data_IF_653874566805
#
_entry.id   IF_653874566805
#
_cell.length_a   1.000
_cell.length_b   1.000
_cell.length_c   1.000
_cell.angle_alpha   90.00
_cell.angle_beta   90.00
_cell.angle_gamma   90.00
#
_symmetry.space_group_name_H-M   'P 1'
#
loop_
_entity.id
_entity.type
_entity.pdbx_description
1 polymer ?
#
# COMPACT_ATOMS: atom_id res chain seq x y z
N UNK A 1 30.77 -86.45 -6.68
CA UNK A 1 29.67 -85.21 -6.60
C UNK A 1 29.42 -84.33 -5.92
N UNK A 2 29.68 -84.65 -4.40
CA UNK A 2 29.77 -83.41 -3.49
C UNK A 2 30.96 -82.83 -3.42
N UNK A 3 32.38 -83.24 -3.90
CA UNK A 3 33.28 -82.29 -3.23
C UNK A 3 33.28 -81.32 -5.22
N UNK A 4 32.73 -82.11 -5.94
CA UNK A 4 32.70 -80.99 -7.44
C UNK A 4 31.88 -79.71 -6.93
N UNK A 5 31.08 -80.25 -5.98
CA UNK A 5 29.68 -78.59 -6.28
C UNK A 5 30.29 -78.01 -5.19
N UNK A 6 30.81 -78.20 -4.23
CA UNK A 6 32.17 -77.26 -3.60
C UNK A 6 32.77 -76.36 -4.17
N UNK A 7 33.69 -77.01 -4.99
CA UNK A 7 34.73 -76.40 -5.69
C UNK A 7 34.06 -75.29 -6.56
N UNK A 8 32.81 -75.44 -7.19
CA UNK A 8 31.76 -74.63 -7.98
C UNK A 8 31.31 -73.70 -7.23
N UNK A 9 30.88 -73.78 -5.63
CA UNK A 9 30.91 -72.75 -4.74
C UNK A 9 31.63 -71.99 -4.62
N UNK A 10 32.75 -72.01 -4.56
CA UNK A 10 34.23 -71.77 -3.80
C UNK A 10 34.18 -70.48 -4.75
N UNK A 11 34.66 -71.34 -6.55
CA UNK A 11 34.97 -70.28 -7.66
C UNK A 11 33.74 -69.16 -7.98
N UNK A 12 32.65 -69.70 -7.36
CA UNK A 12 31.42 -68.90 -7.65
C UNK A 12 30.88 -67.53 -6.72
N UNK A 13 31.68 -67.60 -5.18
CA UNK A 13 32.37 -66.88 -4.13
C UNK A 13 33.01 -66.33 -4.23
N UNK A 14 34.41 -66.36 -5.40
CA UNK A 14 35.65 -65.70 -5.31
C UNK A 14 35.13 -64.58 -6.45
N UNK A 15 34.67 -65.34 -7.76
CA UNK A 15 34.28 -64.71 -8.60
C UNK A 15 33.24 -63.38 -8.07
N UNK A 16 32.40 -63.58 -7.34
CA UNK A 16 31.78 -62.57 -6.38
C UNK A 16 32.53 -61.51 -5.46
N UNK A 17 33.81 -62.03 -5.41
CA UNK A 17 34.01 -61.12 -4.40
C UNK A 17 35.36 -60.20 -5.13
N UNK A 18 35.58 -60.89 -6.49
CA UNK A 18 36.63 -60.23 -8.02
C UNK A 18 35.26 -58.68 -8.12
N UNK A 19 33.97 -59.01 -8.26
CA UNK A 19 32.93 -58.03 -8.91
C UNK A 19 32.72 -57.27 -8.05
N UNK A 20 33.24 -57.25 -6.37
CA UNK A 20 33.05 -55.89 -5.88
C UNK A 20 33.97 -55.30 -5.84
N UNK A 21 34.29 -54.26 -7.29
CA UNK A 21 35.16 -53.62 -7.63
C UNK A 21 36.14 -52.64 -5.94
N UNK A 22 36.86 -53.10 -5.75
CA UNK A 22 38.11 -52.23 -5.30
C UNK A 22 38.35 -51.38 -6.49
N UNK A 23 37.21 -49.95 -6.47
CA UNK A 23 37.80 -48.97 -7.55
C UNK A 23 38.93 -48.48 -6.55
N UNK A 24 40.47 -48.68 -6.90
CA UNK A 24 41.39 -48.57 -7.05
C UNK A 24 41.79 -47.09 -7.37
N UNK A 25 41.89 -46.34 -6.30
CA UNK A 25 41.45 -44.56 -6.42
C UNK A 25 42.53 -44.25 -8.15
N UNK A 26 42.04 -43.58 -9.52
CA UNK A 26 42.60 -42.78 -9.72
C UNK A 26 43.79 -41.99 -10.05
N UNK A 27 44.84 -41.95 -10.42
CA UNK A 27 45.81 -41.22 -10.52
C UNK A 27 45.34 -39.61 -10.23
N UNK A 28 44.11 -39.63 -10.79
CA UNK A 28 43.64 -38.16 -10.91
C UNK A 28 43.06 -38.30 -9.78
N UNK A 29 42.27 -38.67 -9.06
CA UNK A 29 41.83 -38.52 -7.92
C UNK A 29 42.64 -38.82 -6.66
N UNK A 30 43.67 -39.44 -6.81
CA UNK A 30 44.74 -39.31 -5.96
C UNK A 30 45.89 -37.99 -6.19
N UNK A 31 45.63 -37.48 -6.66
CA UNK A 31 46.76 -36.48 -7.65
C UNK A 31 45.52 -34.74 -6.88
N UNK A 32 44.26 -35.50 -6.85
CA UNK A 32 43.59 -34.08 -6.78
C UNK A 32 43.37 -34.08 -5.01
N UNK A 33 43.36 -35.18 -4.39
CA UNK A 33 43.35 -35.31 -3.22
C UNK A 33 44.67 -34.45 -2.42
N UNK A 34 45.89 -34.78 -3.10
CA UNK A 34 46.79 -34.33 -2.56
C UNK A 34 47.20 -32.93 -2.72
N UNK A 35 46.89 -32.41 -3.82
CA UNK A 35 46.35 -30.94 -3.90
C UNK A 35 45.24 -30.29 -3.10
N UNK A 36 44.63 -30.61 -2.56
CA UNK A 36 43.26 -30.71 -1.62
C UNK A 36 43.71 -30.15 -0.46
N UNK A 37 44.85 -31.31 0.02
CA UNK A 37 45.85 -31.45 1.36
C UNK A 37 46.46 -30.14 1.26
N UNK A 38 47.51 -29.89 0.20
CA UNK A 38 48.24 -28.72 0.38
C UNK A 38 47.76 -26.97 -0.05
N UNK A 39 46.47 -27.53 -0.04
CA UNK A 39 45.10 -25.79 -0.63
C UNK A 39 45.50 -25.16 -1.80
N UNK A 40 46.21 -26.21 -2.61
CA UNK A 40 46.08 -26.03 -4.45
C UNK A 40 45.05 -26.30 -4.85
N UNK A 41 43.70 -25.48 -4.33
CA UNK A 41 42.46 -25.74 -5.07
C UNK A 41 42.20 -25.74 -6.49
N UNK A 42 43.32 -24.74 -7.06
CA UNK A 42 43.15 -24.72 -8.80
C UNK A 42 43.56 -25.94 -9.29
N UNK A 43 44.52 -26.61 -8.78
CA UNK A 43 45.31 -27.55 -9.26
C UNK A 43 44.94 -29.28 -9.17
N UNK A 44 44.04 -28.99 -7.89
CA UNK A 44 42.70 -29.69 -7.62
C UNK A 44 41.68 -30.15 -8.11
N UNK A 45 41.25 -28.61 -8.72
CA UNK A 45 39.92 -28.58 -10.01
C UNK A 45 40.41 -29.45 -11.26
N UNK A 46 41.63 -29.11 -11.49
CA UNK A 46 41.97 -29.60 -12.85
C UNK A 46 42.23 -30.89 -13.02
N UNK A 47 42.42 -31.78 -11.84
CA UNK A 47 42.27 -33.12 -11.99
C UNK A 47 41.20 -34.08 -11.79
N UNK A 48 40.26 -33.42 -11.05
CA UNK A 48 38.99 -33.86 -10.48
C UNK A 48 38.02 -33.58 -11.81
N UNK A 49 38.21 -32.17 -12.52
CA UNK A 49 37.57 -32.23 -13.71
C UNK A 49 38.06 -33.47 -15.24
N UNK A 50 39.21 -33.38 -15.03
CA UNK A 50 39.90 -35.04 -15.71
C UNK A 50 38.87 -36.10 -14.97
N UNK A 51 39.04 -36.12 -13.81
CA UNK A 51 38.59 -37.56 -13.20
C UNK A 51 37.16 -37.82 -13.50
N UNK A 52 36.33 -36.45 -13.09
CA UNK A 52 34.36 -36.61 -13.56
C UNK A 52 34.78 -36.77 -15.46
N UNK A 53 35.26 -36.45 -16.11
CA UNK A 53 35.28 -36.90 -17.68
C UNK A 53 35.59 -38.10 -18.07
N UNK A 54 36.97 -38.86 -17.36
CA UNK A 54 37.18 -40.48 -17.22
C UNK A 54 35.93 -40.83 -16.67
N UNK A 55 36.02 -40.65 -15.44
CA UNK A 55 34.52 -41.29 -15.14
C UNK A 55 33.27 -40.72 -14.61
N UNK A 56 32.47 -40.89 -15.39
CA UNK A 56 31.85 -39.92 -15.40
C UNK A 56 30.70 -40.63 -13.81
N UNK A 57 31.06 -42.15 -13.54
CA UNK A 57 30.22 -42.22 -12.25
C UNK A 57 30.98 -42.49 -11.14
N UNK A 58 32.14 -41.12 -10.85
CA UNK A 58 33.01 -41.29 -9.80
C UNK A 58 32.25 -40.52 -9.13
N UNK A 59 31.63 -40.77 -7.86
CA UNK A 59 30.82 -39.93 -7.07
C UNK A 59 31.48 -39.37 -6.04
N UNK A 60 32.49 -39.91 -5.72
CA UNK A 60 33.50 -39.37 -4.94
C UNK A 60 34.50 -37.79 -5.74
N UNK A 61 34.42 -38.36 -7.01
CA UNK A 61 35.26 -36.96 -7.89
C UNK A 61 34.78 -35.79 -7.58
N UNK A 62 32.80 -36.07 -8.33
CA UNK A 62 32.22 -35.00 -8.09
C UNK A 62 31.73 -34.26 -6.75
N UNK A 63 31.69 -35.26 -5.65
CA UNK A 63 32.17 -34.73 -4.58
C UNK A 63 32.80 -33.75 -4.25
N UNK A 64 34.42 -34.42 -4.57
CA UNK A 64 35.38 -33.60 -4.11
C UNK A 64 36.04 -32.46 -5.33
N UNK A 65 35.06 -32.23 -6.56
CA UNK A 65 35.23 -31.40 -6.67
C UNK A 65 34.18 -29.72 -6.80
N UNK A 66 32.97 -30.90 -5.76
CA UNK A 66 31.85 -29.35 -5.43
C UNK A 66 32.84 -28.96 -3.85
N UNK A 67 33.29 -29.86 -3.07
CA UNK A 67 33.91 -28.84 -2.28
C UNK A 67 35.34 -27.98 -2.66
N UNK A 68 35.99 -28.47 -3.67
CA UNK A 68 37.19 -27.79 -3.95
C UNK A 68 36.09 -26.26 -5.17
N UNK A 69 35.47 -26.31 -5.72
CA UNK A 69 34.45 -24.85 -5.66
C UNK A 69 34.26 -23.99 -4.99
N UNK A 70 33.58 -24.84 -3.88
CA UNK A 70 32.97 -24.44 -3.06
C UNK A 70 34.45 -23.29 -2.10
N UNK A 71 35.41 -23.60 -2.31
CA UNK A 71 36.92 -23.15 -1.86
C UNK A 71 36.46 -21.59 -2.49
N UNK A 72 37.04 -22.03 -4.19
CA UNK A 72 36.90 -21.14 -5.01
C UNK A 72 35.89 -20.11 -4.97
N UNK A 73 34.97 -19.98 -4.25
CA UNK A 73 33.57 -19.24 -4.39
C UNK A 73 32.98 -19.75 -5.54
N UNK A 74 32.95 -20.65 -6.40
CA UNK A 74 31.91 -20.95 -7.54
C UNK A 74 30.77 -21.68 -7.45
N UNK A 75 29.86 -21.33 -6.18
CA UNK A 75 29.07 -21.71 -5.69
C UNK A 75 28.09 -22.65 -6.82
N UNK A 76 28.15 -22.29 -8.08
CA UNK A 76 27.32 -22.40 -9.42
C UNK A 76 27.46 -23.95 -9.58
N UNK A 77 29.05 -23.87 -9.85
CA UNK A 77 29.88 -25.16 -10.19
C UNK A 77 29.77 -26.13 -8.93
N UNK A 78 30.12 -25.46 -8.02
CA UNK A 78 29.79 -26.77 -6.39
C UNK A 78 28.21 -27.13 -6.72
N UNK A 79 27.18 -26.26 -6.88
CA UNK A 79 26.11 -27.07 -6.58
C UNK A 79 25.61 -28.07 -7.92
N UNK A 80 26.47 -27.55 -9.21
CA UNK A 80 26.20 -28.73 -10.14
C UNK A 80 26.87 -29.99 -9.90
N UNK A 81 28.61 -29.99 -9.25
CA UNK A 81 28.76 -30.78 -8.94
C UNK A 81 28.43 -32.00 -7.98
N UNK A 82 28.31 -31.17 -6.57
CA UNK A 82 27.10 -31.90 -5.76
C UNK A 82 25.79 -32.48 -6.27
N UNK A 83 24.91 -31.49 -7.38
CA UNK A 83 23.41 -32.15 -7.73
C UNK A 83 24.34 -33.30 -8.33
N UNK A 84 25.47 -33.45 -9.40
CA UNK A 84 26.00 -34.70 -10.06
C UNK A 84 26.03 -35.69 -8.99
N UNK A 85 26.91 -35.94 -7.90
CA UNK A 85 27.35 -36.87 -7.23
C UNK A 85 26.19 -37.20 -6.61
N UNK A 86 25.09 -36.50 -6.00
CA UNK A 86 23.56 -37.15 -5.27
C UNK A 86 22.95 -38.04 -6.13
N UNK A 87 23.05 -37.81 -7.81
CA UNK A 87 22.01 -38.31 -8.68
C UNK A 87 23.09 -39.74 -8.99
N UNK A 88 24.20 -39.97 -8.68
CA UNK A 88 24.81 -41.21 -8.80
C UNK A 88 24.68 -42.28 -7.58
N UNK A 89 25.03 -41.88 -6.15
CA UNK A 89 24.94 -42.24 -5.33
C UNK A 89 24.58 -41.16 -3.67
N UNK A 90 24.36 -42.42 -3.09
CA UNK A 90 23.91 -41.43 -1.55
C UNK A 90 24.96 -41.23 -0.47
N UNK A 91 26.19 -41.73 -1.29
CA UNK A 91 27.40 -41.75 -0.05
C UNK A 91 27.80 -40.81 0.94
N UNK A 92 27.98 -39.38 -0.05
CA UNK A 92 28.34 -37.99 0.48
C UNK A 92 27.00 -37.11 0.85
N UNK A 93 25.79 -37.35 0.73
CA UNK A 93 24.76 -36.97 0.46
C UNK A 93 24.64 -36.19 2.01
N UNK A 94 24.99 -36.63 3.40
CA UNK A 94 25.04 -35.94 4.90
C UNK A 94 25.79 -34.90 4.57
N UNK A 95 27.29 -34.89 3.88
CA UNK A 95 27.95 -34.39 3.59
C UNK A 95 28.07 -33.01 3.15
N UNK A 96 27.30 -33.59 1.85
CA UNK A 96 26.91 -32.18 0.84
C UNK A 96 25.88 -31.20 1.59
N UNK A 97 25.19 -32.19 2.26
CA UNK A 97 23.78 -31.31 2.95
C UNK A 97 24.20 -30.49 3.73
N UNK A 98 25.37 -30.80 4.60
CA UNK A 98 25.81 -30.08 5.90
C UNK A 98 26.68 -28.43 5.20
N UNK A 99 27.98 -28.82 4.36
CA UNK A 99 28.35 -28.13 3.55
C UNK A 99 26.95 -26.97 2.77
N UNK A 100 26.45 -27.29 2.33
CA UNK A 100 25.52 -26.62 1.26
C UNK A 100 24.79 -25.75 2.77
N UNK A 101 24.46 -26.60 3.39
CA UNK A 101 23.81 -25.65 4.94
C UNK A 101 24.72 -24.41 5.45
N UNK A 102 26.18 -25.01 5.60
CA UNK A 102 27.31 -23.81 6.19
C UNK A 102 27.44 -22.64 5.30
N UNK A 103 27.48 -22.88 3.95
CA UNK A 103 27.58 -22.36 2.63
C UNK A 103 26.46 -21.45 2.53
N UNK A 104 25.47 -21.59 2.53
CA UNK A 104 23.98 -20.86 2.99
C UNK A 104 23.88 -19.62 3.76
N UNK A 105 24.62 -20.41 5.02
CA UNK A 105 24.27 -20.10 6.17
C UNK A 105 25.07 -18.50 6.25
N UNK A 106 26.25 -18.57 6.02
CA UNK A 106 27.56 -17.93 5.84
C UNK A 106 27.35 -16.61 4.89
N UNK A 107 26.77 -17.09 3.23
CA UNK A 107 26.03 -16.26 2.47
C UNK A 107 25.05 -15.44 2.94
N UNK A 108 23.93 -16.43 3.67
CA UNK A 108 23.41 -15.27 3.93
C UNK A 108 23.02 -14.45 5.02
N UNK A 109 24.02 -14.69 6.13
CA UNK A 109 24.49 -13.81 7.35
C UNK A 109 25.26 -12.89 6.57
N UNK A 110 26.17 -12.65 5.25
CA UNK A 110 26.88 -11.67 4.84
C UNK A 110 25.67 -10.33 3.76
N UNK A 111 24.88 -11.08 3.61
CA UNK A 111 23.47 -10.37 2.87
C UNK A 111 22.47 -9.44 4.16
N UNK A 112 22.67 -10.11 5.40
CA UNK A 112 21.83 -9.67 6.39
C UNK A 112 22.76 -8.85 6.81
N UNK A 113 24.24 -8.75 6.94
CA UNK A 113 24.79 -7.81 7.62
C UNK A 113 25.45 -6.72 6.60
N UNK A 114 25.83 -6.93 5.27
CA UNK A 114 25.37 -5.83 4.30
C UNK A 114 24.04 -4.85 4.46
N UNK A 115 22.71 -5.70 4.15
CA UNK A 115 21.75 -4.95 4.20
C UNK A 115 21.21 -4.04 5.49
N UNK A 116 22.01 -4.49 6.51
CA UNK A 116 21.52 -3.44 7.66
C UNK A 116 22.78 -2.19 7.70
N UNK A 117 23.72 -2.53 6.96
CA UNK A 117 24.85 -1.76 6.97
C UNK A 117 24.13 -0.93 5.50
N UNK A 118 23.23 -1.09 4.83
CA UNK A 118 22.59 -0.34 3.93
C UNK A 118 22.22 1.23 3.81
N UNK A 119 22.04 1.70 5.36
CA UNK A 119 21.35 3.12 5.37
C UNK A 119 22.37 3.89 5.27
N UNK A 120 23.87 3.35 5.13
CA UNK A 120 25.53 4.33 4.80
C UNK A 120 25.43 4.31 3.21
N UNK A 121 25.31 3.57 2.64
CA UNK A 121 25.75 3.40 1.26
C UNK A 121 24.67 2.11 0.45
N UNK A 122 24.76 2.81 -0.95
CA UNK A 122 24.38 1.94 -2.11
C UNK A 122 24.82 0.24 -2.12
N UNK A 123 26.41 0.74 -2.32
CA UNK A 123 27.52 -0.66 -2.37
C UNK A 123 26.83 -1.33 -1.64
N UNK A 124 26.55 -1.49 -0.28
CA UNK A 124 25.87 -2.45 0.71
C UNK A 124 25.16 -3.18 0.26
N UNK A 125 23.77 -1.71 -0.38
CA UNK A 125 22.60 -3.03 -0.88
C UNK A 125 23.15 -3.67 -2.30
N UNK A 126 23.88 -3.62 -3.30
CA UNK A 126 25.02 -4.51 -4.78
C UNK A 126 25.00 -5.61 -3.31
N UNK A 127 25.83 -5.59 -2.54
CA UNK A 127 26.44 -6.33 -1.58
C UNK A 127 25.86 -7.59 -1.00
N UNK A 128 24.64 -7.10 -0.27
CA UNK A 128 23.54 -7.48 0.39
C UNK A 128 22.79 -8.82 -0.97
N UNK A 129 22.35 -8.29 -2.14
CA UNK A 129 22.02 -8.77 -3.41
C UNK A 129 22.58 -9.88 -4.29
N UNK A 130 23.90 -9.49 -4.22
CA UNK A 130 25.40 -10.59 -4.73
C UNK A 130 24.58 -11.65 -3.86
N UNK A 131 25.17 -11.53 -2.20
CA UNK A 131 25.14 -12.63 -1.13
C UNK A 131 23.93 -13.40 -1.11
N UNK A 132 22.77 -13.11 -1.33
CA UNK A 132 21.67 -13.66 -1.34
C UNK A 132 20.91 -14.51 -2.65
N UNK A 133 21.67 -13.76 -3.70
CA UNK A 133 21.57 -14.26 -5.29
C UNK A 133 22.55 -15.64 -4.89
N UNK A 134 23.65 -15.88 -4.75
CA UNK A 134 24.36 -16.74 -4.25
C UNK A 134 24.22 -17.76 -3.51
N UNK A 135 23.18 -17.30 -2.08
CA UNK A 135 22.60 -18.03 -1.05
C UNK A 135 21.45 -19.04 -1.92
N UNK A 136 20.80 -18.43 -2.92
CA UNK A 136 19.55 -18.95 -3.35
C UNK A 136 20.21 -19.91 -4.16
N UNK A 137 21.29 -20.01 -5.19
CA UNK A 137 21.78 -20.68 -6.01
C UNK A 137 22.28 -22.09 -4.81
N UNK A 138 23.06 -22.10 -3.89
CA UNK A 138 22.98 -23.18 -3.05
C UNK A 138 21.75 -23.83 -2.22
N UNK A 139 20.63 -23.02 -2.04
CA UNK A 139 19.34 -23.51 -1.59
C UNK A 139 18.17 -22.71 -2.43
N UNK A 140 17.53 -23.29 -3.16
CA UNK A 140 16.75 -22.63 -4.28
C UNK A 140 15.40 -22.50 -3.10
N UNK A 141 15.29 -22.91 -2.46
CA UNK A 141 13.99 -23.12 -1.62
C UNK A 141 13.98 -22.22 -0.12
N UNK A 142 15.38 -21.74 0.00
CA UNK A 142 15.23 -20.70 1.22
C UNK A 142 13.71 -19.62 1.06
N UNK A 143 13.04 -19.77 1.41
CA UNK A 143 12.21 -18.55 1.65
C UNK A 143 12.60 -17.46 2.40
N UNK A 144 13.32 -17.70 3.52
CA UNK A 144 14.08 -16.63 4.20
C UNK A 144 14.86 -15.58 3.10
N UNK A 145 15.71 -16.60 2.23
CA UNK A 145 16.50 -15.79 1.30
C UNK A 145 15.84 -15.03 0.53
N UNK A 146 14.53 -15.85 -0.54
CA UNK A 146 14.03 -15.04 -1.17
C UNK A 146 13.36 -14.04 -0.53
N UNK A 147 13.03 -14.08 -0.05
CA UNK A 147 12.15 -12.81 0.72
C UNK A 147 13.23 -11.58 1.13
N UNK A 148 14.05 -11.88 1.80
CA UNK A 148 15.54 -10.52 1.56
C UNK A 148 15.77 -10.26 0.47
N UNK A 149 15.98 -11.13 -0.19
CA UNK A 149 16.63 -10.49 -1.30
C UNK A 149 15.49 -9.49 -2.28
N UNK A 150 14.41 -10.12 -1.92
CA UNK A 150 12.96 -9.25 -2.60
C UNK A 150 13.08 -7.84 -1.81
N UNK A 151 13.25 -8.01 -0.10
CA UNK A 151 13.59 -6.66 0.58
C UNK A 151 15.18 -6.12 -0.01
N UNK A 152 16.14 -5.89 -0.51
CA UNK A 152 17.28 -5.92 -1.22
C UNK A 152 17.00 -5.40 -2.07
N UNK A 153 16.38 -5.75 -3.40
CA UNK A 153 15.91 -4.76 -4.47
C UNK A 153 14.84 -4.05 -4.28
N UNK A 154 14.11 -4.39 -3.72
CA UNK A 154 13.31 -2.83 -2.93
C UNK A 154 14.03 -1.98 -2.06
N UNK A 155 14.86 -1.83 -1.51
CA UNK A 155 15.94 -0.59 -1.04
C UNK A 155 16.67 -0.28 -1.99
N UNK A 156 16.94 -0.60 -3.33
CA UNK A 156 17.48 -0.70 -4.75
C UNK A 156 16.54 0.19 -5.46
N UNK A 157 15.55 -0.01 -5.54
CA UNK A 157 14.58 0.54 -6.40
C UNK A 157 14.53 0.42 -7.48
N UNK A 158 14.53 -1.47 -7.43
CA UNK A 158 14.38 -2.47 -8.83
C UNK A 158 13.06 -2.94 -8.05
N UNK A 159 12.04 -2.41 -8.04
CA UNK A 159 10.43 -3.05 -8.06
C UNK A 159 10.05 -3.79 -8.34
N UNK A 160 10.40 -4.41 -9.85
CA UNK A 160 9.96 -5.41 -10.56
C UNK A 160 11.05 -6.65 -10.09
N UNK A 161 12.27 -6.97 -9.50
CA UNK A 161 12.82 -7.75 -9.20
C UNK A 161 12.72 -7.72 -7.58
N UNK A 162 12.07 -6.79 -6.80
CA UNK A 162 11.47 -7.09 -5.44
C UNK A 162 10.01 -7.79 -5.18
N UNK A 163 9.09 -7.54 -5.84
CA UNK A 163 7.97 -7.75 -6.58
C UNK A 163 8.21 -9.75 -6.74
N UNK A 164 9.25 -9.79 -7.93
CA UNK A 164 9.09 -11.51 -8.31
C UNK A 164 9.59 -12.23 -7.15
N UNK A 165 11.14 -11.58 -6.36
CA UNK A 165 11.15 -12.35 -5.16
C UNK A 165 10.23 -12.29 -3.63
N UNK A 166 9.79 -11.45 -3.66
CA UNK A 166 8.78 -11.63 -2.61
C UNK A 166 7.78 -12.45 -2.98
N UNK A 167 7.07 -12.42 -4.63
CA UNK A 167 6.21 -13.20 -4.50
C UNK A 167 6.23 -14.36 -4.32
N UNK A 168 7.50 -14.85 -4.78
CA UNK A 168 8.22 -16.14 -4.54
C UNK A 168 8.01 -17.08 -3.07
N UNK A 169 8.47 -16.30 -2.23
CA UNK A 169 8.68 -16.32 -0.85
C UNK A 169 6.97 -16.10 -0.40
N UNK A 170 6.15 -15.27 -0.68
CA UNK A 170 4.97 -15.10 -0.32
C UNK A 170 4.37 -16.37 -0.94
N UNK A 171 3.91 -16.60 -2.03
CA UNK A 171 3.06 -18.13 -2.62
C UNK A 171 3.46 -19.83 -2.85
N UNK A 172 4.59 -19.98 -2.78
CA UNK A 172 5.38 -21.43 -2.28
C UNK A 172 5.74 -21.05 -1.00
N UNK A 173 6.82 -20.32 -0.11
CA UNK A 173 6.97 -20.67 1.19
C UNK A 173 5.96 -20.02 2.33
N UNK A 174 4.72 -19.76 2.19
CA UNK A 174 3.32 -18.95 2.48
C UNK A 174 4.09 -18.15 4.20
N UNK A 175 5.25 -17.08 3.28
CA UNK A 175 5.59 -16.22 4.64
C UNK A 175 5.01 -15.03 4.69
N UNK A 176 4.61 -14.65 5.63
CA UNK A 176 3.50 -13.31 6.20
C UNK A 176 4.51 -11.77 5.71
N UNK A 177 5.74 -12.19 6.35
CA UNK A 177 6.33 -10.70 6.00
C UNK A 177 6.43 -10.49 4.67
N UNK A 178 6.48 -10.86 3.30
CA UNK A 178 6.56 -11.49 2.65
C UNK A 178 5.14 -10.69 1.66
N UNK A 179 4.32 -11.58 2.39
CA UNK A 179 2.96 -10.52 1.75
C UNK A 179 2.93 -9.24 2.36
N UNK A 180 3.11 -9.18 3.28
CA UNK A 180 2.89 -7.55 4.04
C UNK A 180 3.74 -6.68 3.27
N UNK A 181 4.94 -7.01 2.81
CA UNK A 181 5.99 -6.21 2.03
C UNK A 181 5.26 -5.99 0.56
N UNK A 182 4.79 -7.05 -0.11
CA UNK A 182 4.19 -7.02 -1.11
C UNK A 182 2.77 -6.04 -1.05
N UNK A 183 1.92 -5.99 -0.28
CA UNK A 183 0.63 -5.43 -0.04
C UNK A 183 1.37 -3.86 0.25
N UNK A 184 2.41 -3.68 0.75
CA UNK A 184 2.37 -2.25 0.81
C UNK A 184 3.48 -1.54 -0.06
N UNK A 185 4.79 -2.44 -1.12
CA UNK A 185 4.49 -2.04 -2.09
C UNK A 185 3.54 -1.55 -3.21
N UNK A 186 2.84 -2.09 -3.21
CA UNK A 186 1.59 -1.75 -4.08
C UNK A 186 0.84 -0.65 -4.09
N UNK A 187 0.42 -0.94 -2.19
CA UNK A 187 -0.44 0.47 -1.72
C UNK A 187 0.73 1.87 -2.08
N UNK A 188 1.66 1.75 -1.88
CA UNK A 188 2.21 2.69 -1.82
C UNK A 188 2.82 3.48 -3.03
N UNK A 189 2.90 2.79 -4.24
CA UNK A 189 2.82 2.69 -5.66
C UNK A 189 1.64 3.73 -5.77
N UNK A 190 0.83 2.83 -5.64
CA UNK A 190 -0.78 3.48 -6.26
C UNK A 190 -1.15 4.27 -5.15
N UNK A 191 -0.68 5.22 -3.93
CA UNK A 191 -0.78 6.31 -3.85
C UNK A 191 0.21 7.33 -4.16
N UNK A 192 1.54 6.83 -4.69
CA UNK A 192 2.01 8.16 -5.40
C UNK A 192 1.57 8.59 -6.35
N UNK A 193 1.40 7.23 -7.29
CA UNK A 193 0.38 7.76 -8.62
C UNK A 193 -0.75 8.52 -8.49
N UNK A 194 -1.37 8.01 -7.40
CA UNK A 194 -2.89 8.88 -6.36
C UNK A 194 -2.36 10.53 -6.36
N UNK A 195 -1.68 10.69 -5.68
CA UNK A 195 -0.98 12.04 -5.26
C UNK A 195 -0.35 12.62 -6.24
N UNK A 196 0.29 12.00 -7.18
CA UNK A 196 1.00 12.73 -8.94
C UNK A 196 -0.68 13.74 -9.55
N UNK A 197 -1.83 12.54 -9.40
CA UNK A 197 -2.55 13.15 -10.72
C UNK A 197 -3.28 13.98 -9.49
N UNK A 198 -3.44 13.91 -8.31
CA UNK A 198 -4.24 15.08 -7.74
C UNK A 198 -3.41 16.08 -7.88
N UNK A 199 -1.63 16.05 -7.67
CA UNK A 199 -1.42 17.62 -7.76
C UNK A 199 -1.14 18.12 -8.99
N UNK A 200 -1.35 17.54 -10.46
CA UNK A 200 -0.68 17.82 -11.31
C UNK A 200 -2.92 18.81 -11.98
N UNK A 201 -3.87 18.54 -10.93
CA UNK A 201 -4.83 18.32 -11.76
C UNK A 201 -5.44 19.45 -10.15
N UNK A 202 -4.65 20.04 -9.20
CA UNK A 202 -4.83 20.65 -7.95
C UNK A 202 -5.60 22.12 -8.14
N UNK A 203 -5.61 22.79 -8.89
CA UNK A 203 -6.16 23.87 -9.70
C UNK A 203 -7.63 23.89 -10.12
N UNK A 204 -7.48 22.58 -11.18
CA UNK A 204 -9.13 21.88 -11.52
C UNK A 204 -9.92 21.56 -10.45
N UNK A 205 -9.28 20.85 -9.47
CA UNK A 205 -10.33 20.24 -8.47
C UNK A 205 -10.81 21.62 -7.13
N UNK A 206 -9.57 22.58 -7.42
CA UNK A 206 -9.81 23.75 -6.23
C UNK A 206 -11.12 24.49 -7.02
N UNK A 207 -10.78 24.37 -8.80
CA UNK A 207 -11.99 24.82 -9.20
C UNK A 207 -13.87 24.46 -8.99
N UNK A 208 -13.21 22.79 -9.25
CA UNK A 208 -14.59 22.57 -9.36
C UNK A 208 -15.17 22.56 -7.78
N UNK A 209 -14.34 22.26 -6.92
CA UNK A 209 -14.86 22.71 -5.14
C UNK A 209 -15.52 24.18 -5.57
N UNK A 210 -14.92 25.33 -5.46
CA UNK A 210 -15.21 26.65 -5.49
C UNK A 210 -16.14 27.06 -6.24
N UNK A 211 -16.78 25.70 -7.54
CA UNK A 211 -18.04 26.37 -8.67
C UNK A 211 -19.17 25.54 -7.89
N UNK A 212 -18.55 24.11 -6.74
CA UNK A 212 -20.12 23.36 -5.94
C UNK A 212 -20.80 24.05 -4.77
N UNK A 213 -19.61 25.40 -4.67
CA UNK A 213 -19.79 26.11 -3.07
C UNK A 213 -20.78 27.35 -3.65
N UNK A 214 -20.94 27.91 -4.81
CA UNK A 214 -21.56 28.60 -5.19
C UNK A 214 -23.37 28.37 -4.94
N UNK A 215 -23.57 29.51 -4.33
CA UNK A 215 -25.14 29.64 -3.80
C UNK A 215 -25.62 31.18 -4.08
N UNK A 216 -27.08 31.16 -4.40
CA UNK A 216 -27.98 32.44 -4.80
C UNK A 216 -28.38 32.98 -3.23
N UNK A 217 -28.60 34.24 -3.03
CA UNK A 217 -28.51 34.78 -1.93
C UNK A 217 -26.87 35.06 -1.24
N UNK A 218 -26.01 34.16 -1.84
CA UNK A 218 -24.68 34.90 -0.77
C UNK A 218 -24.11 35.87 -1.39
N UNK A 219 -23.49 36.52 -0.45
CA UNK A 219 -23.04 38.28 -0.65
C UNK A 219 -21.63 37.46 -2.01
N UNK A 220 -22.15 38.38 -2.74
CA UNK A 220 -21.10 39.07 -4.14
C UNK A 220 -19.40 39.03 -3.61
N UNK A 221 -18.84 39.33 -2.52
CA UNK A 221 -17.70 39.46 -2.14
C UNK A 221 -17.46 37.91 -1.84
N UNK A 222 -18.02 37.13 -1.25
CA UNK A 222 -18.32 35.52 -1.67
C UNK A 222 -17.24 35.08 -2.28
N UNK A 223 -18.73 35.27 -3.62
CA UNK A 223 -18.46 34.84 -5.23
C UNK A 223 -16.55 35.25 -5.82
N UNK A 224 -16.00 36.21 -5.49
CA UNK A 224 -14.75 36.79 -5.70
C UNK A 224 -14.25 35.82 -4.93
N UNK A 225 -13.83 35.95 -3.48
CA UNK A 225 -13.11 34.97 -3.21
C UNK A 225 -12.95 33.58 -3.43
N UNK A 226 -14.45 32.83 -3.66
CA UNK A 226 -14.37 31.52 -4.95
C UNK A 226 -13.73 31.53 -6.13
N UNK A 227 -13.86 32.57 -6.75
CA UNK A 227 -13.81 32.44 -8.09
C UNK A 227 -12.37 33.51 -8.51
N UNK A 228 -12.43 34.26 -8.00
CA UNK A 228 -11.79 35.83 -8.06
C UNK A 228 -11.89 36.85 -8.58
N UNK A 229 -11.57 37.97 -9.33
CA UNK A 229 -12.32 38.70 -10.11
C UNK A 229 -13.35 37.95 -11.59
N UNK A 230 -14.53 38.53 -11.85
CA UNK A 230 -14.97 38.08 -13.21
C UNK A 230 -14.01 38.47 -14.25
N UNK A 231 -14.30 38.00 -15.40
CA UNK A 231 -13.26 38.59 -16.41
C UNK A 231 -14.13 39.49 -17.20
N UNK A 232 -15.09 39.77 -16.67
CA UNK A 232 -16.05 41.30 -17.72
C UNK A 232 -17.18 41.52 -16.22
N UNK A 233 -17.39 43.12 -16.48
CA UNK A 233 -18.80 43.64 -15.44
C UNK A 233 -19.83 44.13 -16.47
N UNK A 234 -20.67 43.41 -16.36
CA UNK A 234 -21.57 44.39 -17.57
C UNK A 234 -22.59 44.99 -16.36
N UNK A 235 -22.99 46.47 -16.40
CA UNK A 235 -23.23 46.71 -15.59
C UNK A 235 -24.39 47.78 -17.00
N UNK A 236 -26.15 48.00 -16.13
CA UNK A 236 -26.90 48.48 -17.21
C UNK A 236 -26.99 49.51 -17.07
N UNK A 237 -26.93 50.45 -18.84
CA UNK A 237 -26.22 52.02 -18.24
C UNK A 237 -27.77 52.94 -18.35
N UNK A 238 -29.29 51.96 -17.99
CA UNK A 238 -30.45 53.28 -18.44
C UNK A 238 -31.00 52.03 -16.83
N UNK A 239 -30.83 52.30 -15.70
CA UNK A 239 -31.91 51.43 -14.40
C UNK A 239 -32.11 52.60 -13.51
N UNK A 240 -33.33 52.35 -13.17
CA UNK A 240 -33.88 53.60 -12.42
C UNK A 240 -33.46 53.05 -11.02
N UNK A 241 -32.88 54.00 -10.05
CA UNK A 241 -32.25 53.27 -8.62
C UNK A 241 -33.03 51.97 -8.22
N UNK A 242 -32.79 51.08 -7.66
CA UNK A 242 -33.20 50.19 -7.91
C UNK A 242 -33.05 49.03 -8.56
N UNK A 243 -32.99 48.40 -9.80
CA UNK A 243 -33.06 47.82 -11.24
C UNK A 243 -31.96 47.22 -11.47
N UNK A 244 -30.81 47.96 -10.98
CA UNK A 244 -29.33 48.09 -11.48
C UNK A 244 -28.72 46.14 -11.87
N UNK A 245 -29.31 45.34 -11.84
CA UNK A 245 -28.23 43.75 -11.69
C UNK A 245 -27.99 44.29 -12.46
N UNK A 246 -26.02 43.88 -11.89
CA UNK A 246 -24.63 43.56 -12.46
C UNK A 246 -24.98 42.32 -13.12
N UNK A 247 -23.98 42.12 -14.25
CA UNK A 247 -23.62 40.56 -14.76
C UNK A 247 -22.26 40.25 -14.86
N UNK A 248 -21.61 39.76 -13.97
CA UNK A 248 -20.31 38.83 -13.91
C UNK A 248 -20.70 38.08 -14.54
N UNK A 249 -19.46 38.25 -15.61
CA UNK A 249 -18.72 36.98 -16.48
C UNK A 249 -17.82 36.23 -15.96
N UNK A 250 -17.46 34.91 -15.88
CA UNK A 250 -16.11 34.31 -15.17
C UNK A 250 -15.92 33.62 -16.52
N UNK A 251 -15.60 33.56 -17.50
CA UNK A 251 -15.01 32.79 -18.97
C UNK A 251 -14.57 32.08 -19.14
N UNK A 252 -13.58 31.86 -18.09
CA UNK A 252 -12.90 30.91 -17.92
C UNK A 252 -13.82 29.62 -17.10
N UNK A 253 -15.12 29.32 -16.45
CA UNK A 253 -15.52 28.86 -16.35
C UNK A 253 -17.57 28.48 -16.69
N UNK A 254 -16.97 29.49 -18.11
CA UNK A 254 -18.78 29.98 -18.68
C UNK A 254 -19.60 30.00 -18.09
N UNK A 255 -19.41 30.79 -16.60
CA UNK A 255 -20.47 30.80 -15.75
C UNK A 255 -20.64 32.43 -15.85
N UNK A 256 -21.72 32.70 -15.82
CA UNK A 256 -22.62 34.30 -15.37
C UNK A 256 -23.07 34.61 -14.11
N UNK A 257 -22.94 35.26 -13.25
CA UNK A 257 -23.35 35.57 -12.17
C UNK A 257 -23.93 36.85 -11.90
N UNK A 258 -25.18 36.89 -11.44
CA UNK A 258 -26.27 38.03 -11.25
C UNK A 258 -26.46 38.71 -10.44
N UNK A 259 -25.93 40.16 -9.83
CA UNK A 259 -25.77 40.86 -8.44
C UNK A 259 -26.41 41.96 -8.32
N UNK A 260 -27.55 41.89 -7.20
CA UNK A 260 -27.96 43.30 -6.84
C UNK A 260 -27.77 43.26 -5.63
N UNK A 261 -27.35 44.77 -5.78
CA UNK A 261 -26.06 45.41 -4.61
C UNK A 261 -24.96 44.61 -4.64
N UNK A 262 -24.96 43.99 -3.50
CA UNK A 262 -24.28 43.14 -2.67
C UNK A 262 -24.49 41.37 -2.92
N UNK A 263 -25.63 41.10 -2.96
CA UNK A 263 -26.53 39.99 -3.25
C UNK A 263 -26.25 38.94 -4.71
N UNK A 264 -25.71 37.89 -4.40
CA UNK A 264 -26.07 36.93 -6.12
C UNK A 264 -27.55 37.35 -5.86
N UNK A 265 -28.34 36.92 -7.36
CA UNK A 265 -29.30 37.04 -7.83
C UNK A 265 -29.85 35.85 -8.44
N UNK A 266 -28.58 35.38 -9.64
CA UNK A 266 -29.00 33.92 -10.12
C UNK A 266 -27.43 33.77 -10.50
N UNK A 267 -27.19 32.11 -10.87
CA UNK A 267 -25.95 31.62 -11.32
C UNK A 267 -26.36 30.45 -12.66
N UNK A 268 -25.64 31.18 -13.85
CA UNK A 268 -25.90 30.37 -15.07
C UNK A 268 -25.00 30.51 -15.32
N UNK A 269 -24.76 28.62 -15.93
CA UNK A 269 -24.08 28.42 -17.02
C UNK A 269 -24.33 28.08 -18.10
N UNK A 270 -23.11 29.50 -19.05
CA UNK A 270 -24.00 29.45 -20.43
C UNK A 270 -23.59 28.12 -21.20
N UNK A 271 -22.39 26.71 -20.94
CA UNK A 271 -21.96 25.54 -20.99
C UNK A 271 -21.48 25.07 -19.76
N UNK A 272 -21.52 23.71 -19.34
CA UNK A 272 -21.19 23.12 -18.36
C UNK A 272 -19.35 23.31 -18.63
N UNK A 273 -18.99 23.84 -17.68
CA UNK A 273 -17.87 23.35 -17.44
C UNK A 273 -17.36 21.80 -17.25
N UNK A 274 -16.27 22.07 -17.54
CA UNK A 274 -16.11 20.22 -18.21
C UNK A 274 -14.28 20.74 -18.51
N UNK A 275 -13.75 20.40 -17.75
CA UNK A 275 -11.86 21.05 -17.77
C UNK A 275 -11.41 19.72 -18.14
N UNK A 276 -10.24 19.94 -18.99
CA UNK A 276 -9.98 18.71 -19.21
C UNK A 276 -8.96 17.49 -18.06
N UNK A 277 -8.79 16.49 -17.82
CA UNK A 277 -8.70 16.17 -16.83
C UNK A 277 -7.40 14.42 -17.35
N UNK A 278 -6.32 15.10 -17.33
CA UNK A 278 -5.59 13.52 -17.73
C UNK A 278 -5.41 12.74 -16.76
N UNK A 279 -6.15 11.33 -16.93
CA UNK A 279 -6.60 10.48 -16.04
C UNK A 279 -5.48 9.30 -16.12
N UNK A 280 -4.93 9.73 -16.79
CA UNK A 280 -3.45 8.16 -16.82
C UNK A 280 -3.11 7.94 -15.68
N UNK A 281 -2.41 8.82 -15.22
CA UNK A 281 -1.96 8.55 -13.48
C UNK A 281 -2.64 8.21 -12.66
N UNK A 282 -3.95 8.30 -13.03
CA UNK A 282 -5.64 8.06 -12.00
C UNK A 282 -5.60 6.62 -11.90
N UNK A 283 -5.78 5.81 -13.16
CA UNK A 283 -6.07 4.54 -13.98
C UNK A 283 -5.05 3.65 -13.31
N UNK A 284 -3.51 4.16 -13.75
CA UNK A 284 -2.49 3.43 -12.92
C UNK A 284 -2.39 3.25 -11.78
N UNK A 285 -2.76 4.28 -11.03
CA UNK A 285 -3.36 3.85 -9.60
C UNK A 285 -3.83 2.74 -8.84
N UNK A 286 -5.06 2.80 -9.95
CA UNK A 286 -6.23 1.79 -9.38
C UNK A 286 -5.64 0.12 -10.02
N UNK A 287 -4.62 -0.13 -10.86
CA UNK A 287 -4.34 -1.30 -11.23
C UNK A 287 -2.96 -1.42 -10.03
N UNK A 288 -2.30 -0.72 -9.68
CA UNK A 288 -1.53 -0.82 -8.41
C UNK A 288 -2.25 -0.81 -6.64
N UNK A 289 -3.19 -0.34 -6.94
CA UNK A 289 -4.63 -0.74 -5.64
C UNK A 289 -5.38 -2.56 -5.61
N UNK A 290 -5.76 -2.51 -7.11
CA UNK A 290 -6.05 -3.96 -7.42
C UNK A 290 -4.98 -4.70 -7.17
N UNK A 291 -3.74 -4.92 -7.54
CA UNK A 291 -2.92 -5.39 -6.91
C UNK A 291 -2.56 -5.89 -5.37
N UNK A 292 -2.34 -4.95 -4.94
CA UNK A 292 -2.81 -4.75 -3.65
C UNK A 292 -3.65 -5.59 -2.75
N UNK A 293 -4.95 -5.57 -3.44
CA UNK A 293 -6.40 -6.04 -3.36
C UNK A 293 -6.10 -7.32 -2.98
N UNK A 294 -5.40 -8.53 -4.33
CA UNK A 294 -5.26 -9.40 -4.84
C UNK A 294 -4.65 -10.52 -3.59
N UNK A 295 -3.01 -9.36 -3.38
CA UNK A 295 -2.37 -10.08 -2.17
C UNK A 295 -2.86 -9.96 -1.01
N UNK A 296 -3.53 -9.00 -0.98
CA UNK A 296 -3.91 -8.74 1.04
C UNK A 296 -4.99 -10.05 0.94
N UNK A 297 -6.37 -10.36 0.04
CA UNK A 297 -6.71 -10.79 0.12
C UNK A 297 -6.49 -12.71 0.40
N UNK A 298 -5.37 -13.08 -0.56
CA UNK A 298 -4.74 -13.88 -0.36
C UNK A 298 -4.13 -14.27 0.88
N UNK A 299 -3.13 -13.56 1.30
CA UNK A 299 -2.63 -13.15 2.62
C UNK A 299 -3.87 -13.45 3.81
N UNK A 300 -5.13 -12.97 3.65
CA UNK A 300 -6.04 -12.95 4.39
C UNK A 300 -6.49 -14.50 4.41
N UNK A 301 -6.62 -15.10 3.88
CA UNK A 301 -6.86 -16.34 3.95
C UNK A 301 -5.67 -17.28 4.86
N UNK A 302 -4.58 -17.25 4.50
CA UNK A 302 -4.00 -17.49 4.66
C UNK A 302 -3.27 -17.15 6.55
N UNK A 303 -3.42 -16.27 6.58
CA UNK A 303 -3.52 -15.39 7.77
C UNK A 303 -4.66 -14.85 8.47
N UNK A 304 -6.31 -15.60 8.70
CA UNK A 304 -6.95 -14.68 9.59
C UNK A 304 -7.27 -13.90 10.37
N UNK A 305 -5.94 -14.06 11.56
CA UNK A 305 -5.88 -13.32 12.34
C UNK A 305 -4.93 -11.84 12.20
N UNK A 306 -4.71 -11.74 11.40
CA UNK A 306 -3.46 -10.73 11.09
C UNK A 306 -4.08 -9.28 10.69
N UNK A 307 -4.26 -8.43 11.78
CA UNK A 307 -4.70 -7.05 11.30
C UNK A 307 -4.28 -6.44 10.68
N UNK A 308 -3.02 -6.86 10.65
CA UNK A 308 -1.94 -5.52 9.40
C UNK A 308 -2.42 -5.73 8.37
N UNK A 309 -2.55 -7.22 7.55
CA UNK A 309 -2.89 -7.50 6.38
C UNK A 309 -4.46 -7.15 6.34
N UNK A 310 -5.24 -7.05 7.36
CA UNK A 310 -6.57 -6.39 6.94
C UNK A 310 -7.01 -5.44 6.50
N UNK A 311 -6.20 -4.57 7.62
CA UNK A 311 -5.88 -3.06 7.52
C UNK A 311 -5.69 -2.33 6.35
N UNK A 312 -4.62 -3.13 5.83
CA UNK A 312 -3.79 -2.79 4.49
C UNK A 312 -4.98 -3.49 3.32
N UNK A 313 -5.80 -4.45 3.22
CA UNK A 313 -6.84 -4.54 2.91
C UNK A 313 -7.82 -3.86 2.41
N UNK A 314 -8.38 -3.20 3.74
CA UNK A 314 -9.34 -1.96 3.69
C UNK A 314 -8.61 -0.53 3.07
N UNK A 315 -7.53 -0.48 3.21
CA UNK A 315 -6.65 0.89 2.42
C UNK A 315 -6.67 0.80 0.78
N UNK A 316 -6.67 -0.75 0.64
CA UNK A 316 -6.23 -1.52 -0.83
C UNK A 316 -8.12 -1.05 -1.45
N UNK A 317 -9.24 -1.48 -0.73
CA UNK A 317 -10.22 -0.74 -1.50
C UNK A 317 -10.63 -0.04 -1.41
N UNK A 318 -10.59 1.16 -0.67
CA UNK A 318 -10.43 2.84 -0.57
C UNK A 318 -9.87 3.55 -1.31
N UNK A 319 -8.45 2.81 -1.56
CA UNK A 319 -7.27 3.02 -2.95
C UNK A 319 -8.28 2.67 -4.32
N UNK A 320 -8.81 1.54 -4.50
CA UNK A 320 -8.94 0.92 -5.86
C UNK A 320 -11.14 1.59 -5.64
N UNK A 321 -10.94 2.39 -5.32
CA UNK A 321 -12.79 3.05 -5.60
C UNK A 321 -13.52 1.71 -5.33
N UNK A 322 -13.01 0.66 -4.24
CA UNK A 322 -14.12 -0.61 -4.30
C UNK A 322 -14.70 -0.24 -2.77
N UNK A 323 -15.85 0.55 -2.86
CA UNK A 323 -16.05 1.41 -1.40
C UNK A 323 -17.44 -0.24 -0.87
N UNK A 324 -17.63 -1.02 -1.45
CA UNK A 324 -18.90 -1.84 -0.43
C UNK A 324 -17.76 -2.86 -0.47
N UNK A 325 -16.94 -3.18 -0.82
CA UNK A 325 -16.03 -4.28 -0.15
C UNK A 325 -15.38 -3.65 1.00
N UNK A 326 -14.53 -2.60 0.86
CA UNK A 326 -13.92 -2.13 2.23
C UNK A 326 -15.27 -1.23 3.08
N UNK A 327 -16.41 -1.28 2.92
CA UNK A 327 -17.23 -0.95 3.91
C UNK A 327 -17.58 -2.60 4.53
N UNK A 328 -17.94 -4.05 4.46
CA UNK A 328 -18.13 -5.05 4.47
C UNK A 328 -17.58 -5.32 5.65
N UNK A 329 -15.83 -5.28 5.06
CA UNK A 329 -14.65 -5.21 5.59
C UNK A 329 -14.56 -4.89 6.67
N UNK A 330 -14.80 -3.39 7.14
CA UNK A 330 -14.77 -2.41 8.31
C UNK A 330 -15.94 -2.67 8.92
N UNK A 331 -17.29 -3.35 8.99
CA UNK A 331 -18.24 -3.89 10.08
C UNK A 331 -17.54 -4.98 10.36
N UNK A 332 -16.94 -5.89 9.64
CA UNK A 332 -16.25 -7.44 10.42
C UNK A 332 -15.21 -7.08 11.29
N UNK A 333 -14.10 -6.00 11.31
CA UNK A 333 -13.20 -5.54 11.78
C UNK A 333 -13.89 -4.86 12.75
N UNK A 334 -14.71 -3.93 12.99
CA UNK A 334 -15.24 -3.33 13.75
C UNK A 334 -15.57 -4.31 15.12
N UNK A 335 -16.13 -5.38 14.60
CA UNK A 335 -16.39 -6.51 15.41
C UNK A 335 -15.74 -7.50 15.92
N UNK A 336 -14.20 -7.70 15.41
CA UNK A 336 -13.42 -7.79 15.64
C UNK A 336 -12.26 -7.59 16.49
N UNK A 337 -11.93 -6.14 16.08
CA UNK A 337 -11.17 -5.09 17.44
C UNK A 337 -11.90 -3.79 17.18
N UNK A 338 -12.83 -3.71 18.26
CA UNK A 338 -13.73 -3.19 19.14
C UNK A 338 -13.35 -1.56 19.71
N UNK A 339 -12.05 -2.11 19.97
CA UNK A 339 -11.12 -0.95 20.69
C UNK A 339 -10.02 -0.16 19.24
N UNK A 340 -10.81 0.07 18.31
CA UNK A 340 -9.92 0.43 16.88
C UNK A 340 -10.50 1.72 16.69
N UNK A 341 -10.32 2.68 17.25
CA UNK A 341 -10.97 4.09 16.73
C UNK A 341 -11.01 4.81 15.32
N UNK A 342 -10.06 4.20 14.52
CA UNK A 342 -9.77 4.53 13.33
C UNK A 342 -11.05 3.20 12.47
N UNK A 343 -11.23 1.98 12.82
CA UNK A 343 -12.03 0.90 12.04
C UNK A 343 -13.42 1.77 12.28
N UNK A 344 -13.85 2.48 13.42
CA UNK A 344 -15.24 2.73 13.94
C UNK A 344 -15.02 4.17 13.04
N UNK A 345 -14.21 5.41 12.85
CA UNK A 345 -14.25 6.35 12.23
C UNK A 345 -14.16 6.05 11.12
N UNK A 346 -13.32 5.20 10.23
CA UNK A 346 -13.60 4.75 8.72
C UNK A 346 -15.28 4.25 8.68
N UNK A 347 -15.64 3.53 9.10
CA UNK A 347 -17.39 2.81 9.22
C UNK A 347 -17.98 3.69 9.29
N UNK A 348 -17.94 5.08 10.46
CA UNK A 348 -19.03 5.72 10.42
C UNK A 348 -18.61 6.79 8.72
N UNK A 349 -17.59 7.27 8.05
CA UNK A 349 -17.25 8.01 7.03
C UNK A 349 -17.73 6.97 5.91
N UNK A 350 -17.93 5.91 5.74
CA UNK A 350 -18.96 5.53 4.75
C UNK A 350 -20.74 4.93 4.78
N UNK A 351 -20.54 4.96 6.16
CA UNK A 351 -22.16 5.30 6.44
C UNK A 351 -22.66 6.66 6.28
N UNK A 352 -21.85 7.91 6.36
CA UNK A 352 -22.46 8.96 6.49
C UNK A 352 -22.71 9.35 4.51
N UNK A 353 -21.36 8.97 3.87
CA UNK A 353 -21.71 8.53 2.07
C UNK A 353 -23.24 8.07 1.76
N UNK A 354 -23.60 7.03 2.36
CA UNK A 354 -24.76 6.35 2.41
C UNK A 354 -26.29 6.68 2.84
N UNK A 355 -25.73 8.24 3.58
CA UNK A 355 -26.89 8.56 4.21
C UNK A 355 -27.66 8.15 5.62
N UNK A 356 -26.97 6.81 5.86
CA UNK A 356 -27.35 6.48 7.34
C UNK A 356 -26.44 7.37 8.40
N UNK A 357 -27.27 8.16 8.57
CA UNK A 357 -26.88 9.21 9.82
C UNK A 357 -26.69 9.11 10.87
N UNK A 358 -27.75 8.13 11.35
CA UNK A 358 -27.71 7.78 13.41
C UNK A 358 -26.56 6.70 13.04
N UNK A 359 -26.44 5.81 12.29
CA UNK A 359 -25.17 4.88 12.42
C UNK A 359 -23.87 5.35 12.31
N UNK A 360 -23.84 6.36 11.09
CA UNK A 360 -22.97 7.62 11.42
C UNK A 360 -22.12 7.89 12.77
N UNK A 361 -23.26 8.17 13.24
CA UNK A 361 -23.09 9.28 14.64
C UNK A 361 -22.37 8.18 15.42
N UNK A 362 -23.07 6.95 15.90
CA UNK A 362 -22.77 6.48 16.44
C UNK A 362 -21.18 5.59 16.41
N UNK A 363 -20.93 5.32 15.16
CA UNK A 363 -19.54 4.81 14.89
C UNK A 363 -18.19 5.99 15.24
N UNK A 364 -19.02 7.48 14.69
CA UNK A 364 -17.60 8.52 15.45
C UNK A 364 -18.23 8.53 16.39
N UNK A 365 -19.10 8.71 17.85
CA UNK A 365 -18.65 8.55 19.12
C UNK A 365 -18.17 6.90 19.91
N UNK A 366 -18.38 5.99 19.05
CA UNK A 366 -17.58 5.19 19.39
C UNK A 366 -16.25 5.58 18.93
N UNK A 367 -15.54 5.71 18.39
CA UNK A 367 -14.06 6.61 17.80
C UNK A 367 -13.82 7.53 19.15
N UNK A 368 -14.53 8.26 19.43
CA UNK A 368 -14.39 9.36 20.69
C UNK A 368 -14.74 8.73 22.08
N UNK A 369 -15.25 7.66 22.04
CA UNK A 369 -15.40 6.93 23.71
C UNK A 369 -13.80 5.86 23.83
N UNK A 370 -12.89 6.04 22.50
CA UNK A 370 -11.63 5.44 22.37
C UNK A 370 -10.63 6.30 22.65
N UNK A 371 -10.54 7.42 21.73
CA UNK A 371 -10.00 8.55 21.94
C UNK A 371 -10.60 9.92 21.66
N UNK A 372 -10.98 10.62 22.97
CA UNK A 372 -11.76 11.97 23.58
C UNK A 372 -11.18 13.06 22.77
N UNK A 373 -10.06 12.63 22.46
CA UNK A 373 -9.35 13.80 21.62
C UNK A 373 -8.99 14.07 20.18
N UNK A 374 -9.91 12.83 19.60
CA UNK A 374 -9.82 12.52 18.17
C UNK A 374 -10.94 13.50 17.82
N UNK A 375 -10.11 14.53 16.51
CA UNK A 375 -11.06 15.88 16.42
C UNK A 375 -11.62 15.25 14.93
N UNK A 376 -10.98 14.40 14.26
CA UNK A 376 -11.89 14.22 12.96
C UNK A 376 -13.07 13.57 13.40
N UNK A 377 -13.64 12.63 14.50
CA UNK A 377 -14.69 12.33 14.96
C UNK A 377 -15.54 13.21 15.21
N UNK A 378 -15.21 14.24 15.90
CA UNK A 378 -15.17 15.55 16.65
C UNK A 378 -16.25 16.11 15.13
N UNK A 379 -15.78 16.40 14.21
CA UNK A 379 -16.13 17.15 12.81
C UNK A 379 -17.15 16.54 12.18
N UNK A 380 -16.94 15.08 12.35
CA UNK A 380 -17.56 14.50 11.24
C UNK A 380 -19.03 14.25 12.27
N UNK A 381 -19.24 13.83 13.24
CA UNK A 381 -20.35 14.14 13.92
C UNK A 381 -21.11 15.21 13.59
N UNK A 382 -20.46 16.65 14.05
CA UNK A 382 -21.41 18.15 13.40
C UNK A 382 -21.77 17.98 12.14
N UNK A 383 -20.68 17.61 11.44
CA UNK A 383 -21.23 17.57 9.73
C UNK A 383 -22.20 16.58 9.59
N UNK A 384 -22.54 15.38 9.70
CA UNK A 384 -23.08 14.35 9.82
C UNK A 384 -24.30 15.33 10.20
N UNK A 385 -24.43 15.47 11.40
CA UNK A 385 -26.01 16.10 11.79
C UNK A 385 -26.74 17.39 11.69
N UNK A 386 -25.33 18.68 10.99
CA UNK A 386 -25.91 19.09 9.98
C UNK A 386 -26.50 19.13 8.36
N UNK A 387 -25.92 17.77 7.94
CA UNK A 387 -26.32 16.81 6.60
C UNK A 387 -27.69 16.49 6.75
N UNK A 388 -27.79 15.81 7.82
CA UNK A 388 -29.07 15.03 8.22
C UNK A 388 -30.36 16.33 8.52
N UNK A 389 -29.89 17.52 9.01
CA UNK A 389 -30.66 18.49 9.23
C UNK A 389 -31.22 19.35 8.12
N UNK A 390 -30.37 19.19 7.14
CA UNK A 390 -30.89 19.51 5.73
C UNK A 390 -31.60 18.45 5.01
N UNK A 391 -31.31 16.77 5.24
CA UNK A 391 -31.82 16.29 4.39
C UNK A 391 -33.52 16.51 4.92
N UNK A 392 -33.24 16.53 6.05
CA UNK A 392 -34.93 16.58 6.78
C UNK A 392 -35.70 17.72 6.58
N UNK A 393 -35.11 18.90 6.35
CA UNK A 393 -35.89 20.45 5.89
C UNK A 393 -36.45 19.73 4.33
N UNK A 394 -35.25 19.25 3.38
CA UNK A 394 -36.14 19.14 2.15
C UNK A 394 -36.83 18.02 1.56
N UNK A 395 -36.96 16.56 3.13
CA UNK A 395 -37.97 15.84 2.82
C UNK A 395 -39.41 16.54 3.14
N UNK A 396 -39.23 17.23 4.36
CA UNK A 396 -40.46 17.97 4.74
C UNK A 396 -40.70 18.72 3.37
N UNK A 397 -39.58 19.73 2.97
CA UNK A 397 -40.50 20.60 1.81
C UNK A 397 -41.21 19.95 0.95
N UNK A 398 -40.39 18.85 0.26
CA UNK A 398 -41.17 17.67 -0.66
C UNK A 398 -42.22 17.12 -0.44
N UNK A 399 -42.26 17.07 0.85
CA UNK A 399 -44.32 16.55 1.46
C UNK A 399 -44.94 17.75 1.81
N UNK A 400 -44.64 18.78 1.46
CA UNK A 400 -45.38 20.07 1.69
C UNK A 400 -45.53 20.48 2.77
N UNK A 401 -44.78 20.03 3.90
CA UNK A 401 -44.74 20.17 5.64
C UNK A 401 -44.14 21.01 5.98
N UNK A 402 -44.15 22.51 5.13
CA UNK A 402 -43.02 23.51 5.50
C UNK A 402 -43.12 23.71 6.36
N UNK A 403 -44.19 23.98 7.42
CA UNK A 403 -44.44 24.67 8.83
C UNK A 403 -43.74 23.21 10.00
N UNK A 404 -43.51 22.47 9.27
CA UNK A 404 -42.63 21.50 10.17
C UNK A 404 -41.46 21.37 10.30
N UNK A 405 -40.65 22.40 11.48
CA UNK A 405 -39.68 22.29 11.98
C UNK A 405 -38.45 21.59 13.07
N UNK A 406 -39.61 19.99 13.00
CA UNK A 406 -38.32 18.85 13.38
C UNK A 406 -37.03 18.76 13.09
N UNK A 407 -36.37 19.31 11.97
CA UNK A 407 -35.19 19.26 11.73
C UNK A 407 -34.72 20.28 12.34
N UNK A 408 -34.85 21.12 13.05
CA UNK A 408 -33.77 22.10 13.80
C UNK A 408 -33.54 21.49 14.77
N UNK A 409 -33.89 19.87 15.67
CA UNK A 409 -33.23 18.97 16.42
C UNK A 409 -31.81 18.69 16.34
N UNK A 410 -31.75 18.31 14.95
CA UNK A 410 -30.50 18.05 14.17
C UNK A 410 -29.27 18.93 14.33
N UNK A 411 -29.78 20.50 14.11
CA UNK A 411 -28.82 21.61 14.36
C UNK A 411 -28.60 21.70 15.68
N UNK A 412 -29.71 21.76 16.49
CA UNK A 412 -28.99 21.90 18.16
C UNK A 412 -28.09 20.62 18.23
N UNK A 413 -28.33 19.94 18.24
CA UNK A 413 -27.52 18.42 18.06
C UNK A 413 -26.05 18.81 17.49
N UNK A 414 -25.70 19.48 16.51
CA UNK A 414 -24.58 20.14 15.84
C UNK A 414 -24.13 20.93 16.48
N UNK A 415 -24.70 21.50 17.48
CA UNK A 415 -24.24 22.81 18.21
C UNK A 415 -22.93 22.50 19.12
N UNK A 416 -22.74 21.88 20.28
CA UNK A 416 -22.10 21.79 20.88
C UNK A 416 -20.67 20.56 20.38
N UNK A 417 -21.01 20.42 19.30
CA UNK A 417 -19.43 20.31 18.48
C UNK A 417 -19.11 21.04 17.46
N UNK A 418 -19.54 21.36 17.26
CA UNK A 418 -19.26 23.09 16.05
C UNK A 418 -18.61 23.91 17.16
N UNK A 419 -19.40 24.59 17.78
CA UNK A 419 -18.70 25.14 19.11
C UNK A 419 -17.28 24.98 19.81
N UNK A 420 -16.94 23.52 20.02
CA UNK A 420 -15.97 23.36 20.34
C UNK A 420 -15.00 23.33 19.37
N UNK A 421 -15.49 22.97 17.72
CA UNK A 421 -14.24 23.32 16.94
C UNK A 421 -14.09 24.27 16.78
N UNK A 422 -14.41 25.31 17.03
CA UNK A 422 -14.02 26.94 16.63
C UNK A 422 -13.59 27.22 17.55
N UNK A 423 -13.85 26.82 19.08
CA UNK A 423 -12.67 27.24 20.37
C UNK A 423 -11.23 26.74 20.33
N UNK A 424 -10.87 25.12 19.34
CA UNK A 424 -10.16 24.47 19.08
C UNK A 424 -9.04 25.16 18.00
N UNK A 425 -9.92 25.13 16.95
CA UNK A 425 -9.42 26.23 15.74
C UNK A 425 -9.87 27.52 15.76
N UNK A 426 -9.86 27.92 16.39
CA UNK A 426 -10.18 29.63 16.61
C UNK A 426 -9.95 30.61 15.14
N UNK A 427 -9.02 29.99 13.70
CA UNK A 427 -8.57 30.42 12.63
C UNK A 427 -9.42 29.98 11.00
N UNK A 428 -9.93 28.87 11.64
CA UNK A 428 -10.81 28.37 10.57
C UNK A 428 -12.29 28.74 9.99
N UNK A 429 -12.18 29.25 8.71
CA UNK A 429 -13.41 30.16 8.48
C UNK A 429 -14.47 29.73 8.45
N UNK A 430 -14.75 28.19 7.95
CA UNK A 430 -15.30 27.58 7.11
C UNK A 430 -16.35 27.00 8.35
N UNK A 431 -15.61 27.01 9.27
CA UNK A 431 -16.56 26.39 11.10
C UNK A 431 -17.39 27.17 11.52
N UNK A 432 -16.66 28.57 11.56
CA UNK A 432 -17.23 29.87 11.30
C UNK A 432 -18.93 29.92 10.85
N UNK A 433 -18.58 30.27 10.04
CA UNK A 433 -19.83 30.19 8.51
C UNK A 433 -20.57 29.09 8.90
N UNK A 434 -20.39 27.74 8.81
CA UNK A 434 -21.07 26.49 9.52
C UNK A 434 -21.98 26.72 10.62
N UNK A 435 -21.22 27.62 11.96
CA UNK A 435 -21.67 27.83 12.99
C UNK A 435 -22.66 28.97 13.15
N UNK A 436 -22.46 30.01 11.78
CA UNK A 436 -23.28 30.44 11.88
C UNK A 436 -24.18 30.42 11.21
N UNK A 437 -24.82 29.41 9.86
CA UNK A 437 -25.50 29.31 9.52
C UNK A 437 -26.14 28.22 10.20
N UNK A 438 -25.77 27.38 11.12
CA UNK A 438 -26.64 26.89 12.29
C UNK A 438 -27.31 27.69 12.77
N UNK A 439 -26.58 28.43 13.75
CA UNK A 439 -27.40 29.31 14.98
C UNK A 439 -28.69 29.92 13.70
N UNK A 440 -28.35 30.68 12.34
CA UNK A 440 -29.41 31.36 12.16
C UNK A 440 -30.71 30.52 11.72
N UNK A 441 -30.58 29.13 11.41
CA UNK A 441 -31.91 28.42 11.02
C UNK A 441 -32.33 27.91 12.23
N UNK A 442 -31.43 27.90 12.97
CA UNK A 442 -31.85 27.83 15.01
C UNK A 442 -32.85 29.06 15.16
N UNK A 443 -33.03 30.31 14.47
CA UNK A 443 -33.67 31.78 14.79
C UNK A 443 -32.37 32.47 16.05
N UNK A 444 -31.15 31.69 15.97
CA UNK A 444 -30.15 32.75 16.92
C UNK A 444 -29.18 33.96 15.90
N UNK A 445 -30.33 34.80 15.82
CA UNK A 445 -29.55 35.54 14.92
C UNK A 445 -28.51 36.22 15.58
N UNK A 446 -28.44 36.97 16.52
CA UNK A 446 -27.20 37.20 17.52
C UNK A 446 -26.27 36.40 17.22
N UNK A 447 -26.16 35.53 17.58
CA UNK A 447 -24.77 34.33 17.66
C UNK A 447 -24.64 33.79 15.75
N UNK A 448 -25.39 34.20 14.92
CA UNK A 448 -25.04 34.41 13.34
C UNK A 448 -24.38 35.25 13.11
N UNK A 449 -24.61 36.47 13.36
CA UNK A 449 -24.03 37.48 13.01
C UNK A 449 -22.64 37.53 13.85
N UNK A 450 -22.43 37.24 14.94
CA UNK A 450 -21.17 37.06 15.78
C UNK A 450 -20.21 35.70 15.14
N UNK A 451 -21.41 35.02 14.53
CA UNK A 451 -20.25 34.31 13.95
C UNK A 451 -19.61 34.30 12.28
N UNK A 452 -20.27 34.74 11.89
CA UNK A 452 -20.71 35.56 10.68
C UNK A 452 -19.12 36.72 10.77
N UNK A 453 -18.72 37.64 11.67
CA UNK A 453 -18.16 38.59 11.97
C UNK A 453 -16.83 37.88 12.08
N UNK A 454 -16.60 36.58 12.70
CA UNK A 454 -15.55 36.37 13.04
C UNK A 454 -14.87 35.50 12.07
N UNK A 455 -15.72 35.27 11.07
CA UNK A 455 -15.32 34.27 9.98
C UNK A 455 -14.52 35.51 9.08
N UNK A 456 -15.59 36.50 8.73
CA UNK A 456 -14.91 37.61 8.05
C UNK A 456 -13.58 38.65 8.42
N UNK A 457 -13.77 38.64 10.06
CA UNK A 457 -12.08 39.13 10.53
C UNK A 457 -11.25 38.12 10.32
N UNK A 458 -11.09 36.98 10.27
CA UNK A 458 -10.19 35.77 9.77
C UNK A 458 -10.07 36.23 8.24
N UNK A 459 -10.77 36.46 7.39
CA UNK A 459 -10.40 36.36 6.53
C UNK A 459 -9.70 37.60 5.93
N UNK A 460 -10.16 38.66 6.49
CA UNK A 460 -9.43 40.32 6.17
C UNK A 460 -7.88 40.17 7.18
N UNK A 461 -8.00 39.53 8.07
CA UNK A 461 -6.87 39.31 8.55
C UNK A 461 -5.55 38.13 7.51
N UNK A 462 -6.09 37.42 6.73
CA UNK A 462 -5.11 36.54 5.89
C UNK A 462 -4.61 37.46 4.17
N UNK A 463 -5.21 38.36 4.34
CA UNK A 463 -5.18 39.36 3.28
C UNK A 463 -4.26 40.35 3.01
#
# INVERSE_FOLDING_TARGET
>A
MKIILQSAIIAVILAAILTTGFQCATAELTSAKLYIQRKDFQNAMKQLEKEVEKNPKSEEGYFLLGEVRQELRDYQGMKEAFDKALSIGPVHQKEIQSIKLSVWGRLFNEGVEAINKASDSSANVDKAITAFTMAIVVMPESVMTRRNLGLAYYRKEDIPSAILNLTIAFEKGKDLLACKLLGRIYLDRGNELRTKFTEAHREVFAAIKNLENLREKMKAVDVKYLLGNPSEVNKPTKAKKGDAKEEWKYNQYNLVVSVDGEIVTTIKYTTPYAPKIDSTDYKASLVEFNAAVDIMKKGLIMFPEDAEISENLMNAYIGASRNDEARVLLAERVRKYPDSKFDHYNLGVFLLKDSSYSEAIEQFKNALKIDSTFSGAVYNIAATYVNWGVADQERLKAAGKEGDVSYKEKYKMALPYLEKIVQDKKDDIQMWELLGQVYANLNMQDKALQAYDKADAIRKGKN
#
